data_IF_448487643896
#
_entry.id   IF_448487643896
#
_cell.length_a   1.000
_cell.length_b   1.000
_cell.length_c   1.000
_cell.angle_alpha   90.00
_cell.angle_beta   90.00
_cell.angle_gamma   90.00
#
_symmetry.space_group_name_H-M   'P 1'
#
loop_
_entity.id
_entity.type
_entity.pdbx_description
1 polymer ?
#
# COMPACT_ATOMS: atom_id res chain seq x y z
N UNK A 1 18.94 -23.80 -16.37
CA UNK A 1 19.19 -23.00 -16.99
C UNK A 1 19.29 -21.76 -16.88
N UNK A 2 20.51 -20.89 -16.78
CA UNK A 2 20.04 -19.50 -16.30
C UNK A 2 19.90 -18.30 -17.38
N UNK A 3 19.05 -18.13 -17.24
CA UNK A 3 18.08 -16.92 -17.94
C UNK A 3 18.76 -15.63 -18.19
N UNK A 4 19.49 -15.36 -19.28
CA UNK A 4 20.58 -13.50 -19.33
C UNK A 4 19.51 -12.57 -18.72
N UNK A 5 20.31 -12.53 -18.07
CA UNK A 5 20.27 -11.07 -16.97
C UNK A 5 20.17 -10.04 -18.10
N UNK A 6 18.91 -9.27 -18.93
CA UNK A 6 18.74 -8.48 -19.35
C UNK A 6 18.95 -7.38 -18.91
N UNK A 7 20.13 -6.45 -18.56
CA UNK A 7 20.28 -5.49 -18.11
C UNK A 7 20.18 -4.16 -18.77
N UNK A 8 18.79 -3.63 -18.15
CA UNK A 8 18.30 -2.38 -18.88
C UNK A 8 18.98 -1.07 -19.16
N UNK A 9 20.13 -1.47 -19.37
CA UNK A 9 21.23 -0.13 -19.93
C UNK A 9 21.38 0.93 -19.07
N UNK A 10 21.82 1.87 -19.76
CA UNK A 10 21.19 3.62 -19.01
C UNK A 10 19.70 4.14 -19.55
N UNK A 11 18.91 3.43 -19.93
CA UNK A 11 17.93 3.96 -20.26
C UNK A 11 17.08 4.28 -18.83
N UNK A 12 16.43 5.76 -19.02
CA UNK A 12 15.25 5.62 -17.81
C UNK A 12 13.90 5.52 -17.93
N UNK A 13 12.85 4.63 -18.09
CA UNK A 13 11.35 4.96 -18.47
C UNK A 13 10.52 5.57 -17.34
N UNK A 14 9.98 6.66 -18.05
CA UNK A 14 8.92 7.11 -16.96
C UNK A 14 7.59 6.63 -16.78
N UNK A 15 7.30 6.05 -15.56
CA UNK A 15 5.75 5.17 -15.96
C UNK A 15 4.97 6.06 -15.46
N UNK A 16 3.70 5.81 -15.48
CA UNK A 16 2.36 6.95 -15.08
C UNK A 16 2.65 7.10 -13.88
N UNK A 17 1.69 8.15 -13.01
CA UNK A 17 2.33 8.45 -11.81
C UNK A 17 1.10 7.83 -10.64
N UNK A 18 1.49 7.35 -9.91
CA UNK A 18 0.86 6.84 -8.54
C UNK A 18 0.22 7.70 -8.03
N UNK A 19 -1.49 7.53 -7.89
CA UNK A 19 -2.37 8.38 -7.45
C UNK A 19 -3.02 7.91 -5.94
N UNK A 20 -3.25 8.57 -5.05
CA UNK A 20 -3.64 7.84 -3.44
C UNK A 20 -4.60 8.62 -3.59
N UNK A 21 -6.00 8.13 -3.58
CA UNK A 21 -7.25 8.64 -2.82
C UNK A 21 -7.37 8.23 -0.94
N UNK A 22 -7.35 9.83 -0.38
CA UNK A 22 -7.50 9.80 0.91
C UNK A 22 -8.45 9.18 1.22
N UNK A 23 -8.28 8.21 2.52
CA UNK A 23 -9.45 7.33 3.31
C UNK A 23 -10.21 8.43 3.89
N UNK A 24 -11.46 8.94 3.42
CA UNK A 24 -12.25 9.34 4.37
C UNK A 24 -13.06 8.72 5.59
N UNK A 25 -12.59 7.92 5.82
CA UNK A 25 -13.54 7.67 6.73
C UNK A 25 -13.43 8.54 7.72
N UNK A 26 -14.77 9.94 8.56
CA UNK A 26 -14.61 10.42 9.75
C UNK A 26 -14.27 9.70 10.91
N UNK A 27 -13.25 9.32 11.00
CA UNK A 27 -12.80 8.57 12.24
C UNK A 27 -12.33 10.52 13.14
N UNK A 28 -13.02 9.89 14.09
CA UNK A 28 -12.51 11.63 14.82
C UNK A 28 -10.61 11.03 15.93
N UNK A 29 -9.87 12.02 15.64
CA UNK A 29 -8.69 12.26 15.98
C UNK A 29 -8.72 11.11 17.75
N UNK A 30 -9.70 11.90 18.42
CA UNK A 30 -9.97 11.19 19.91
C UNK A 30 -9.75 9.05 19.70
N UNK A 31 -10.67 9.03 18.76
CA UNK A 31 -10.52 7.84 18.67
C UNK A 31 -9.52 6.48 18.43
N UNK A 32 -8.37 7.66 17.25
CA UNK A 32 -7.26 6.62 17.65
C UNK A 32 -6.31 6.56 18.64
N UNK A 33 -6.41 7.38 19.24
CA UNK A 33 -5.86 7.72 20.83
C UNK A 33 -6.15 6.90 21.54
N UNK A 34 -7.85 6.66 21.53
CA UNK A 34 -8.76 5.56 22.49
C UNK A 34 -8.14 4.15 22.15
N UNK A 35 -8.14 3.93 20.84
CA UNK A 35 -7.62 2.53 20.68
C UNK A 35 -6.25 1.75 20.72
N UNK A 36 -5.57 3.16 20.93
CA UNK A 36 -4.17 3.12 21.21
C UNK A 36 -4.34 3.16 22.78
N UNK A 37 -4.67 3.31 23.27
CA UNK A 37 -4.83 3.25 25.08
C UNK A 37 -5.25 1.64 25.17
N UNK A 38 -6.68 1.29 24.98
CA UNK A 38 -7.14 0.47 25.16
C UNK A 38 -6.35 -0.74 24.46
N UNK A 39 -5.14 -0.59 23.69
CA UNK A 39 -4.06 -1.78 23.29
C UNK A 39 -3.49 -1.77 24.54
N UNK A 40 -2.91 -0.19 24.97
CA UNK A 40 -2.00 -0.69 25.96
C UNK A 40 -2.37 -0.68 27.69
N UNK A 41 -3.83 -0.99 27.71
CA UNK A 41 -4.49 -0.75 29.13
C UNK A 41 -4.74 -2.73 28.88
N UNK A 42 -5.16 -3.63 27.85
CA UNK A 42 -4.99 -4.62 27.73
C UNK A 42 -3.35 -5.05 27.48
N UNK A 43 -2.82 -4.90 27.40
CA UNK A 43 -0.92 -5.41 27.49
C UNK A 43 -0.64 -5.49 29.26
N UNK A 44 -1.57 -4.48 29.90
CA UNK A 44 -0.86 -4.04 31.07
C UNK A 44 0.44 -3.12 31.57
N UNK A 45 0.55 -2.61 30.40
CA UNK A 45 1.61 -1.40 30.03
C UNK A 45 0.70 -0.09 30.63
N UNK A 46 -0.51 0.25 30.83
CA UNK A 46 -0.74 1.19 31.71
C UNK A 46 -2.07 1.18 32.61
N UNK A 47 -2.57 1.62 33.52
CA UNK A 47 -3.07 1.31 34.16
C UNK A 47 -4.65 1.46 33.58
N UNK A 48 -5.59 0.28 34.16
CA UNK A 48 -6.78 1.04 33.42
C UNK A 48 -7.98 1.45 34.63
N UNK A 49 -8.36 2.71 33.56
CA UNK A 49 -9.77 3.60 34.03
C UNK A 49 -10.55 3.04 34.49
N UNK A 50 -10.69 1.81 34.66
CA UNK A 50 -11.90 1.35 35.33
C UNK A 50 -13.08 0.69 33.95
N UNK A 51 -12.44 0.86 32.91
CA UNK A 51 -13.29 0.18 31.54
C UNK A 51 -12.79 -1.20 31.69
N UNK A 52 -14.02 -1.64 31.46
CA UNK A 52 -14.73 -3.23 31.45
C UNK A 52 -13.71 -3.53 30.00
N UNK A 53 -13.04 -5.11 30.50
CA UNK A 53 -11.90 -5.65 29.36
C UNK A 53 -12.51 -6.43 28.34
N UNK A 54 -13.83 -6.22 28.22
CA UNK A 54 -14.94 -6.44 26.82
C UNK A 54 -15.02 -5.66 25.95
N UNK A 55 -15.36 -4.12 27.09
CA UNK A 55 -15.22 -3.04 26.01
C UNK A 55 -14.09 -2.20 25.33
N UNK A 56 -12.87 -2.66 26.28
CA UNK A 56 -11.42 -2.42 25.55
C UNK A 56 -10.92 -3.39 24.23
N UNK A 57 -11.73 -4.74 24.50
CA UNK A 57 -11.36 -5.46 23.23
C UNK A 57 -12.29 -4.69 22.39
N UNK A 58 -13.23 -4.87 22.23
CA UNK A 58 -13.92 -4.03 21.41
C UNK A 58 -14.00 -2.78 20.74
N UNK A 59 -13.09 -1.83 21.19
CA UNK A 59 -12.32 -0.61 20.55
C UNK A 59 -11.46 -0.83 20.03
N UNK A 60 -10.48 -1.59 20.45
CA UNK A 60 -8.83 -1.99 20.12
C UNK A 60 -9.55 -3.18 18.77
N UNK A 61 -10.66 -3.88 18.76
CA UNK A 61 -11.09 -5.01 17.32
C UNK A 61 -11.54 -3.51 16.51
N UNK A 62 -12.39 -2.75 16.62
CA UNK A 62 -12.75 -1.65 15.74
C UNK A 62 -11.61 -0.85 14.95
N UNK A 63 -10.66 -0.14 15.69
CA UNK A 63 -9.83 0.35 15.43
C UNK A 63 -9.03 -0.89 14.10
N UNK A 64 -8.70 -1.83 15.14
CA UNK A 64 -7.87 -2.70 13.48
C UNK A 64 -8.65 -2.95 12.75
N UNK A 65 -10.09 -2.94 12.38
CA UNK A 65 -10.89 -2.84 11.28
C UNK A 65 -10.71 -2.06 10.83
N UNK A 66 -10.68 -0.61 10.88
CA UNK A 66 -10.59 0.49 10.21
C UNK A 66 -9.10 0.67 9.70
N UNK A 67 -8.27 0.27 10.27
CA UNK A 67 -7.29 -0.02 9.56
C UNK A 67 -7.18 -1.09 8.52
N UNK A 68 -7.64 -1.70 8.46
CA UNK A 68 -7.74 -3.15 7.61
C UNK A 68 -8.44 -2.56 6.37
N UNK A 69 -9.67 -1.84 6.62
CA UNK A 69 -9.94 -0.92 5.27
C UNK A 69 -9.78 0.00 4.83
N UNK A 70 -8.94 1.11 5.78
CA UNK A 70 -7.67 1.96 5.08
C UNK A 70 -6.75 1.19 4.25
N UNK A 71 -5.86 0.62 4.73
CA UNK A 71 -5.21 -0.63 3.96
C UNK A 71 -5.55 -1.66 2.08
N UNK A 72 -6.89 -1.75 2.94
CA UNK A 72 -7.90 -1.87 1.60
C UNK A 72 -7.87 -1.19 0.14
N UNK A 73 -8.26 0.16 0.44
CA UNK A 73 -9.01 1.20 -0.29
C UNK A 73 -7.19 1.60 -1.23
N UNK A 74 -6.65 1.71 0.01
CA UNK A 74 -5.08 1.95 -0.50
C UNK A 74 -4.46 1.15 -1.43
N UNK A 75 -4.87 -0.53 -1.28
CA UNK A 75 -4.41 -1.73 -2.14
C UNK A 75 -5.25 -1.47 -3.56
N UNK A 76 -5.92 -1.03 -3.42
CA UNK A 76 -7.09 -0.77 -4.98
C UNK A 76 -5.83 0.39 -5.63
N UNK A 77 -6.08 1.42 -4.95
CA UNK A 77 -5.59 2.42 -5.65
C UNK A 77 -3.60 1.98 -6.62
N UNK A 78 -3.37 0.82 -5.63
CA UNK A 78 -1.87 0.65 -5.82
C UNK A 78 -2.23 -0.51 -7.19
N UNK A 79 -3.10 -1.30 -6.90
CA UNK A 79 -3.29 -2.39 -8.07
C UNK A 79 -3.52 -1.66 -9.44
N UNK A 80 -4.62 -0.63 -9.02
CA UNK A 80 -5.02 0.05 -10.28
C UNK A 80 -3.82 0.79 -11.05
N UNK A 81 -2.69 1.33 -10.19
CA UNK A 81 -1.46 1.76 -10.95
C UNK A 81 -0.49 0.65 -11.24
N UNK A 82 -0.20 -0.72 -10.66
CA UNK A 82 0.46 -1.56 -11.19
C UNK A 82 0.10 -2.10 -12.54
N UNK A 83 -1.50 -1.97 -12.69
CA UNK A 83 -2.06 -2.35 -13.70
C UNK A 83 -1.83 -1.25 -15.23
N UNK A 84 -1.61 -0.18 -14.43
CA UNK A 84 -1.43 0.60 -15.58
C UNK A 84 -0.06 0.60 -16.13
N UNK A 85 0.81 0.54 -14.80
CA UNK A 85 2.78 0.49 -15.22
C UNK A 85 2.33 -0.80 -16.24
N UNK A 86 1.95 -2.07 -15.91
CA UNK A 86 2.27 -3.47 -16.36
C UNK A 86 1.92 -3.06 -18.46
N UNK A 87 0.46 -2.22 -18.17
CA UNK A 87 -0.30 -2.32 -20.26
C UNK A 87 0.61 -0.86 -20.69
N UNK A 88 1.64 -0.13 -19.82
CA UNK A 88 2.44 0.89 -20.31
C UNK A 88 3.79 0.31 -21.01
N UNK A 89 3.98 -1.03 -19.59
CA UNK A 89 5.20 -1.57 -20.17
C UNK A 89 5.27 -2.57 -21.56
N UNK A 90 3.90 -3.02 -21.73
CA UNK A 90 3.69 -3.88 -23.08
C UNK A 90 3.62 -2.97 -24.27
N UNK A 91 3.71 -1.73 -24.05
CA UNK A 91 3.71 -0.85 -25.45
C UNK A 91 5.25 -0.19 -25.49
N UNK A 92 6.36 -0.68 -24.74
CA UNK A 92 7.26 -0.51 -24.66
C UNK A 92 8.41 -1.55 -25.46
N UNK A 93 8.82 -1.54 -26.60
CA UNK A 93 9.38 -2.30 -27.56
C UNK A 93 10.65 -3.28 -26.78
N UNK A 94 11.23 -2.69 -25.93
CA UNK A 94 12.31 -3.18 -24.79
C UNK A 94 11.81 -3.53 -24.14
N UNK A 95 10.76 -3.67 -23.33
CA UNK A 95 10.12 -4.34 -21.98
C UNK A 95 9.49 -5.22 -22.65
N UNK A 96 8.92 -5.20 -23.09
CA UNK A 96 7.95 -6.79 -23.91
C UNK A 96 8.00 -8.03 -23.42
N UNK A 97 9.43 -8.07 -23.59
CA UNK A 97 10.25 -9.70 -23.26
C UNK A 97 11.04 -9.53 -21.75
N UNK A 98 10.95 -8.87 -21.22
CA UNK A 98 11.46 -8.43 -19.93
C UNK A 98 11.02 -9.23 -18.77
N UNK A 99 10.24 -10.46 -19.02
CA UNK A 99 9.24 -10.98 -17.82
C UNK A 99 8.93 -9.89 -16.73
N UNK A 100 8.41 -8.64 -17.36
CA UNK A 100 8.20 -7.47 -16.42
C UNK A 100 6.54 -7.71 -15.90
N UNK A 101 6.06 -7.84 -14.48
CA UNK A 101 5.05 -8.21 -14.31
C UNK A 101 4.28 -7.04 -13.06
N UNK A 102 2.79 -7.32 -12.70
CA UNK A 102 2.53 -6.36 -11.49
C UNK A 102 3.71 -6.62 -10.20
N UNK A 103 4.55 -7.67 -9.90
CA UNK A 103 5.11 -8.09 -8.92
C UNK A 103 6.62 -7.09 -8.74
N UNK A 104 6.82 -7.06 -10.16
CA UNK A 104 7.71 -5.76 -10.54
C UNK A 104 7.88 -4.40 -9.80
N UNK A 105 6.79 -4.29 -10.34
CA UNK A 105 6.27 -2.85 -9.90
C UNK A 105 6.14 -2.83 -8.30
N UNK A 106 5.31 -3.58 -7.93
CA UNK A 106 5.18 -3.78 -6.53
C UNK A 106 6.57 -3.91 -5.80
N UNK A 107 7.49 -4.56 -6.14
CA UNK A 107 8.83 -4.71 -5.17
C UNK A 107 9.62 -3.04 -5.95
N UNK A 108 9.33 -2.54 -7.08
CA UNK A 108 9.74 -1.22 -7.14
C UNK A 108 8.71 -0.24 -5.72
N UNK A 109 7.66 -0.57 -5.73
CA UNK A 109 6.90 0.38 -5.00
C UNK A 109 7.66 0.15 -3.36
N UNK A 110 7.71 -1.15 -2.87
CA UNK A 110 7.69 -1.28 -1.32
C UNK A 110 9.71 -1.43 -0.94
N UNK A 111 10.61 -1.62 -2.31
CA UNK A 111 11.90 -1.64 -2.06
C UNK A 111 12.85 -0.59 -2.92
N UNK A 112 12.26 -0.32 -3.71
CA UNK A 112 13.24 0.18 -5.27
C UNK A 112 12.77 1.72 -5.81
N UNK A 113 11.88 2.23 -4.39
CA UNK A 113 11.15 3.56 -4.94
C UNK A 113 12.06 4.84 -5.20
N UNK A 114 11.69 5.63 -6.42
CA UNK A 114 12.87 6.68 -6.63
C UNK A 114 12.63 7.66 -5.34
N UNK A 115 13.65 8.47 -4.92
CA UNK A 115 14.00 9.07 -4.09
C UNK A 115 12.87 10.52 -3.92
N UNK A 116 12.28 10.75 -4.70
CA UNK A 116 11.45 11.89 -5.26
C UNK A 116 10.45 11.33 -4.20
N UNK A 117 9.91 9.81 -4.22
CA UNK A 117 8.59 9.08 -3.86
C UNK A 117 9.13 9.08 -2.51
N UNK A 118 10.03 8.71 -2.19
CA UNK A 118 10.24 8.39 -0.57
C UNK A 118 10.03 9.50 0.40
N UNK A 119 10.59 10.55 -0.29
CA UNK A 119 10.84 12.39 0.43
C UNK A 119 8.98 12.84 0.54
N UNK A 120 8.70 12.54 -0.44
CA UNK A 120 7.20 12.89 -0.75
C UNK A 120 6.51 11.98 0.15
N UNK A 121 6.43 10.67 0.68
CA UNK A 121 5.36 10.06 1.84
C UNK A 121 6.16 10.47 2.85
N UNK A 122 7.49 10.52 3.38
CA UNK A 122 8.05 11.44 4.94
C UNK A 122 7.15 12.78 4.77
N UNK A 123 7.01 13.35 3.65
CA UNK A 123 6.80 14.81 4.28
C UNK A 123 5.21 14.51 4.24
N UNK A 124 4.36 13.61 3.99
CA UNK A 124 3.35 13.00 4.24
C UNK A 124 2.69 12.51 5.85
N UNK A 125 4.06 12.20 6.01
CA UNK A 125 4.55 11.88 7.85
C UNK A 125 4.25 10.42 7.38
N UNK A 126 4.45 9.79 6.62
CA UNK A 126 4.09 8.18 5.88
C UNK A 126 5.82 7.46 6.05
N UNK A 127 6.28 7.67 7.13
CA UNK A 127 8.00 6.78 7.15
C UNK A 127 8.10 4.91 6.91
N UNK A 128 7.38 4.42 7.41
CA UNK A 128 6.72 2.99 7.27
C UNK A 128 6.05 3.22 6.00
N UNK A 129 6.10 3.39 4.62
CA UNK A 129 5.61 3.25 3.36
C UNK A 129 5.60 1.53 2.97
N UNK A 130 7.22 1.49 3.35
CA UNK A 130 7.32 -0.55 2.53
C UNK A 130 6.31 -1.45 3.50
N UNK A 131 5.87 -1.22 5.02
CA UNK A 131 5.08 -2.25 5.10
C UNK A 131 3.60 -1.86 5.08
N UNK A 132 3.05 -0.84 4.98
CA UNK A 132 1.67 -0.32 4.50
C UNK A 132 1.36 -0.66 3.10
N UNK A 133 2.48 -0.70 2.27
CA UNK A 133 2.04 -0.64 0.67
C UNK A 133 2.01 -2.20 0.57
N UNK A 134 3.27 -3.01 1.29
CA UNK A 134 3.58 -4.84 1.41
C UNK A 134 1.76 -4.85 2.01
N UNK A 135 1.61 -4.60 3.02
CA UNK A 135 0.09 -4.96 3.69
C UNK A 135 -0.99 -4.40 2.96
N UNK A 136 -1.53 -3.73 2.60
CA UNK A 136 -2.22 -3.16 1.50
C UNK A 136 -2.06 -3.94 0.51
N UNK A 137 -1.43 -4.49 -0.82
CA UNK A 137 -1.01 -5.03 -1.58
C UNK A 137 -1.65 -6.40 -1.19
N UNK A 138 -0.61 -6.92 0.09
CA UNK A 138 -1.32 -8.73 0.33
C UNK A 138 -3.12 -8.93 1.22
N UNK A 139 -3.37 -7.81 1.40
CA UNK A 139 -4.90 -7.56 2.18
C UNK A 139 -4.97 -7.78 0.70
N UNK A 140 -5.52 -6.99 -0.73
CA UNK A 140 -6.21 -7.03 -1.70
C UNK A 140 -5.96 -8.00 -3.01
N UNK A 141 -4.75 -8.94 -2.28
CA UNK A 141 -4.59 -10.51 -3.29
C UNK A 141 -5.60 -11.46 -2.28
N UNK A 142 -6.31 -11.24 -1.17
CA UNK A 142 -7.30 -11.90 -0.61
C UNK A 142 -8.56 -11.57 -1.08
N UNK A 143 -9.07 -10.20 -0.95
CA UNK A 143 -10.28 -9.77 -1.07
C UNK A 143 -10.52 -9.17 -2.33
N UNK A 144 -12.06 -9.16 -2.48
CA UNK A 144 -12.55 -8.47 -3.89
C UNK A 144 -13.26 -7.45 -3.03
N UNK A 145 -13.74 -7.09 -2.00
CA UNK A 145 -13.99 -5.89 -1.67
C UNK A 145 -13.99 -5.93 0.39
N UNK A 146 -14.18 -5.01 1.09
CA UNK A 146 -13.86 -4.75 2.10
C UNK A 146 -14.54 -5.66 2.71
N UNK A 147 -14.17 -6.63 3.47
CA UNK A 147 -14.60 -7.70 4.23
C UNK A 147 -15.47 -7.26 5.44
N UNK A 148 -16.45 -7.44 5.82
CA UNK A 148 -17.53 -6.90 6.80
C UNK A 148 -16.52 -7.23 8.08
N UNK A 149 -17.12 -6.78 9.27
CA UNK A 149 -16.58 -6.77 10.48
C UNK A 149 -17.16 -8.20 11.00
N UNK A 150 -18.07 -8.91 11.06
CA UNK A 150 -18.38 -9.88 11.33
C UNK A 150 -18.36 -11.04 10.31
N UNK A 151 -17.73 -10.77 9.64
CA UNK A 151 -16.44 -11.98 8.28
C UNK A 151 -15.11 -12.39 9.19
N UNK A 152 -14.76 -11.40 9.99
CA UNK A 152 -13.48 -11.48 10.31
C UNK A 152 -13.43 -12.14 11.28
N UNK A 153 -12.12 -13.40 11.78
CA UNK A 153 -12.43 -13.53 13.39
C UNK A 153 -11.63 -12.76 13.68
N UNK A 154 -11.88 -12.68 14.97
CA UNK A 154 -11.25 -11.96 16.11
C UNK A 154 -9.45 -11.83 16.02
N UNK A 155 -9.15 -13.15 15.86
CA UNK A 155 -7.72 -13.69 15.86
C UNK A 155 -6.90 -12.86 14.78
N UNK A 156 -7.60 -12.77 13.34
CA UNK A 156 -7.00 -12.28 12.41
C UNK A 156 -7.25 -10.75 12.51
N UNK A 157 -8.02 -10.18 13.14
CA UNK A 157 -8.30 -8.80 13.73
C UNK A 157 -7.05 -8.34 14.11
N UNK A 158 -6.49 -8.91 14.95
CA UNK A 158 -5.81 -8.40 16.29
C UNK A 158 -4.42 -9.41 15.52
N UNK A 159 -4.16 -9.93 14.92
CA UNK A 159 -2.84 -10.13 14.00
C UNK A 159 -2.58 -9.90 12.17
N UNK A 160 -3.69 -8.86 11.73
CA UNK A 160 -3.76 -8.84 10.77
C UNK A 160 -2.44 -8.41 9.99
N UNK A 161 -1.84 -7.59 10.61
CA UNK A 161 -0.53 -7.06 9.68
C UNK A 161 0.28 -8.62 9.49
N UNK A 162 0.58 -9.42 10.11
CA UNK A 162 1.69 -10.74 10.17
C UNK A 162 0.83 -12.09 8.67
N UNK A 163 -0.98 -11.26 8.98
CA UNK A 163 -1.20 -12.06 7.72
C UNK A 163 -0.89 -11.71 6.38
N UNK A 164 -1.42 -10.51 6.54
CA UNK A 164 -0.83 -9.24 5.23
C UNK A 164 0.35 -9.21 4.45
N UNK A 165 1.44 -9.52 5.35
CA UNK A 165 3.16 -9.33 5.37
C UNK A 165 3.01 -10.44 4.82
N UNK A 166 2.28 -11.60 5.06
CA UNK A 166 2.66 -12.82 4.56
C UNK A 166 1.96 -13.27 3.29
N UNK A 167 0.86 -12.55 3.17
CA UNK A 167 0.36 -12.67 1.70
C UNK A 167 0.88 -11.58 0.94
N UNK A 168 1.46 -10.74 1.33
CA UNK A 168 2.61 -10.00 0.26
C UNK A 168 3.64 -10.98 -0.34
N UNK A 169 4.38 -11.56 0.91
CA UNK A 169 5.63 -12.32 0.33
C UNK A 169 4.84 -13.93 -0.41
N UNK A 170 3.66 -14.14 -0.25
CA UNK A 170 3.15 -15.29 -1.41
C UNK A 170 2.84 -14.60 -2.74
N UNK A 171 2.50 -13.14 -2.33
CA UNK A 171 2.04 -12.83 -3.88
C UNK A 171 3.51 -12.22 -4.65
N UNK A 172 4.20 -12.18 -4.51
CA UNK A 172 5.53 -11.83 -4.64
C UNK A 172 5.88 -12.86 -5.42
N UNK A 173 5.93 -14.14 -4.52
CA UNK A 173 6.16 -15.41 -5.47
C UNK A 173 5.36 -16.41 -6.16
N UNK A 174 4.37 -15.43 -6.34
CA UNK A 174 3.01 -16.61 -7.32
C UNK A 174 3.83 -16.53 -9.07
N UNK A 175 4.80 -15.72 -9.14
CA UNK A 175 4.98 -15.76 -10.13
C UNK A 175 6.53 -15.47 -10.71
N UNK A 176 7.55 -15.94 -11.24
CA UNK A 176 8.95 -15.23 -11.33
C UNK A 176 8.47 -13.91 -12.51
N UNK A 177 9.29 -13.05 -11.66
CA UNK A 177 9.25 -12.13 -12.33
C UNK A 177 10.54 -11.30 -12.01
N UNK A 178 10.76 -10.31 -13.66
CA UNK A 178 12.19 -9.41 -13.28
C UNK A 178 12.07 -8.36 -12.14
N UNK A 179 13.21 -8.92 -11.50
CA UNK A 179 13.58 -6.89 -9.68
C UNK A 179 13.67 -5.71 -10.82
N UNK A 180 13.21 -5.00 -10.67
CA UNK A 180 13.30 -3.59 -11.59
C UNK A 180 13.64 -2.51 -10.27
N UNK A 181 13.98 -1.59 -10.91
CA UNK A 181 14.40 -0.68 -9.87
C UNK A 181 14.49 0.74 -10.15
N UNK A 182 14.47 2.13 -9.06
CA UNK A 182 15.04 3.53 -9.53
C UNK A 182 15.57 3.54 -10.46
N UNK A 183 17.06 2.98 -10.87
CA UNK A 183 17.74 3.75 -12.04
C UNK A 183 16.94 3.20 -13.26
N UNK A 184 16.10 2.21 -13.57
CA UNK A 184 15.18 2.26 -14.86
C UNK A 184 14.32 3.17 -14.92
N UNK A 185 13.31 3.02 -14.01
CA UNK A 185 12.04 3.36 -13.79
C UNK A 185 11.73 4.45 -12.48
N UNK A 186 11.32 5.55 -13.08
CA UNK A 186 10.94 6.71 -12.17
C UNK A 186 9.39 6.98 -12.32
N UNK A 187 8.58 7.30 -11.47
CA UNK A 187 7.20 7.63 -11.31
C UNK A 187 7.20 8.84 -9.86
N UNK A 188 6.04 9.48 -10.22
CA UNK A 188 5.76 10.51 -9.58
C UNK A 188 4.05 9.72 -8.35
N UNK A 189 4.20 10.50 -7.12
CA UNK A 189 3.17 9.97 -6.54
C UNK A 189 1.96 11.35 -6.20
N UNK A 190 1.46 11.00 -6.28
CA UNK A 190 0.11 12.25 -5.66
C UNK A 190 -1.21 11.79 -4.73
N UNK A 191 -1.39 12.95 -4.12
CA UNK A 191 -2.69 12.64 -3.81
C UNK A 191 -3.94 13.12 -5.01
N UNK A 192 -5.10 12.52 -4.70
CA UNK A 192 -5.87 12.75 -5.60
C UNK A 192 -6.20 14.08 -5.68
N UNK A 193 -6.61 14.69 -5.20
CA UNK A 193 -6.59 16.55 -4.91
C UNK A 193 -5.60 17.48 -5.61
N UNK A 194 -4.76 16.77 -5.21
CA UNK A 194 -2.94 17.83 -5.79
C UNK A 194 -2.76 17.05 -7.18
N UNK A 195 -3.48 16.15 -8.22
CA UNK A 195 -3.28 15.39 -9.11
C UNK A 195 -4.52 16.31 -9.77
N UNK A 196 -5.71 16.26 -9.04
CA UNK A 196 -6.98 16.88 -10.12
C UNK A 196 -6.29 18.08 -10.12
N UNK A 197 -5.57 19.27 -9.25
CA UNK A 197 -5.67 20.43 -9.41
C UNK A 197 -3.97 20.92 -10.79
N UNK A 198 -3.46 19.44 -10.73
CA UNK A 198 -2.37 19.87 -11.74
C UNK A 198 -3.41 19.54 -13.10
N UNK A 199 -4.36 18.60 -13.35
CA UNK A 199 -5.15 18.63 -14.98
C UNK A 199 -5.35 20.36 -14.69
N UNK A 200 -6.50 20.80 -13.73
CA UNK A 200 -6.83 21.66 -13.96
C UNK A 200 -5.94 22.96 -14.40
N UNK A 201 -4.88 22.96 -13.72
CA UNK A 201 -3.89 23.91 -14.35
C UNK A 201 -3.43 23.28 -15.95
N UNK A 202 -2.89 22.45 -16.22
CA UNK A 202 -2.94 22.29 -17.47
C UNK A 202 -3.98 22.51 -18.43
N UNK A 203 -5.12 22.30 -18.13
CA UNK A 203 -6.33 22.47 -19.51
C UNK A 203 -6.71 24.16 -18.75
N UNK A 204 -6.37 24.64 -17.97
CA UNK A 204 -6.25 26.53 -17.85
C UNK A 204 -5.68 27.35 -18.71
N UNK A 205 -4.39 26.61 -19.14
CA UNK A 205 -2.96 27.01 -19.67
C UNK A 205 -3.29 27.46 -21.63
N UNK A 206 -4.77 26.58 -22.20
CA UNK A 206 -5.09 26.59 -22.73
C UNK A 206 -5.89 28.26 -23.44
#
# INVERSE_FOLDING_TARGET
>A
MSTPVTTFGETVWVLPPLILHPFNERVPPSTLLENSKAALMLSGLIPSDGSDAEELKRRLLSGRYSEIRMLFFLGKDVFRWLDQCVEWAERVPDLREADIYRQSFAGLLTVGAPESVKEKLVRWGVSDYVSIFSRAIGLNTMFLEPPGFCSLAEEFLRNYHRYADALFQCYQQSQPHRIIGSRNFAFELYASSEYSRLLEAEWGAE
#
